data_IF_383267636109
#
_entry.id   IF_383267636109
#
_cell.length_a   1.000
_cell.length_b   1.000
_cell.length_c   1.000
_cell.angle_alpha   90.00
_cell.angle_beta   90.00
_cell.angle_gamma   90.00
#
_symmetry.space_group_name_H-M   'P 1'
#
loop_
_entity.id
_entity.type
_entity.pdbx_description
1 polymer ?
#
# COMPACT_ATOMS: atom_id res chain seq x y z
N UNK A 1 -28.83 -54.12 23.30
CA UNK A 1 -30.25 -53.05 23.84
C UNK A 1 -29.79 -51.50 23.12
N UNK A 2 -30.12 -51.85 21.76
CA UNK A 2 -31.52 -51.57 21.00
C UNK A 2 -32.55 -50.52 21.40
N UNK A 3 -32.99 -50.08 20.73
CA UNK A 3 -33.01 -50.18 18.53
C UNK A 3 -34.41 -48.38 18.76
N UNK A 4 -34.30 -48.51 17.68
CA UNK A 4 -34.72 -48.43 16.27
C UNK A 4 -35.02 -47.48 15.31
N UNK A 5 -34.83 -47.39 13.87
CA UNK A 5 -36.26 -46.86 13.47
C UNK A 5 -37.00 -47.34 13.05
N UNK A 6 -37.59 -47.78 12.04
CA UNK A 6 -37.54 -46.98 10.79
C UNK A 6 -38.37 -46.71 9.90
N UNK A 7 -38.68 -46.58 8.60
CA UNK A 7 -39.55 -46.59 7.20
C UNK A 7 -40.51 -45.73 7.10
N UNK A 8 -40.25 -45.75 5.58
CA UNK A 8 -40.05 -46.71 4.15
C UNK A 8 -41.00 -46.29 3.49
N UNK A 9 -41.02 -46.20 2.16
CA UNK A 9 -41.67 -46.50 0.19
C UNK A 9 -42.50 -45.33 0.14
N UNK A 10 -42.16 -45.00 -0.89
CA UNK A 10 -42.08 -46.32 -1.92
C UNK A 10 -41.89 -45.90 -3.81
N UNK A 11 -41.18 -46.68 -4.19
CA UNK A 11 -41.72 -46.06 -6.15
C UNK A 11 -42.77 -46.70 -6.79
N UNK A 12 -43.07 -46.76 -8.05
CA UNK A 12 -43.61 -47.07 -9.12
C UNK A 12 -44.94 -46.21 -9.49
N UNK A 13 -45.46 -45.57 -10.58
CA UNK A 13 -45.03 -46.02 -11.94
C UNK A 13 -46.44 -45.79 -13.27
N UNK A 14 -45.79 -45.85 -14.30
CA UNK A 14 -46.98 -45.63 -15.63
C UNK A 14 -47.39 -43.91 -15.65
N UNK A 15 -47.23 -43.12 -16.93
CA UNK A 15 -47.37 -43.46 -18.59
C UNK A 15 -48.57 -42.72 -19.25
N UNK A 16 -47.94 -42.24 -20.52
CA UNK A 16 -48.60 -41.86 -21.56
C UNK A 16 -47.74 -41.50 -22.56
N UNK A 17 -48.02 -41.80 -23.58
CA UNK A 17 -47.20 -42.22 -24.87
C UNK A 17 -47.43 -41.18 -25.71
N UNK A 18 -46.39 -40.88 -26.88
CA UNK A 18 -46.49 -40.45 -28.03
C UNK A 18 -47.18 -38.81 -28.57
N UNK A 19 -46.27 -38.27 -29.81
CA UNK A 19 -46.03 -38.70 -30.69
C UNK A 19 -45.19 -37.53 -31.61
N UNK A 20 -43.76 -38.27 -32.59
CA UNK A 20 -43.66 -37.27 -33.58
C UNK A 20 -42.84 -35.83 -33.84
N UNK A 21 -41.42 -35.58 -34.33
CA UNK A 21 -41.15 -36.17 -35.32
C UNK A 21 -39.77 -35.31 -35.24
N UNK A 22 -38.69 -36.05 -35.96
CA UNK A 22 -37.44 -35.79 -36.40
C UNK A 22 -36.81 -34.40 -36.74
N UNK A 23 -35.77 -34.04 -36.43
CA UNK A 23 -34.96 -33.11 -36.99
C UNK A 23 -33.43 -33.00 -36.47
N UNK A 24 -32.61 -33.37 -37.10
CA UNK A 24 -31.45 -33.97 -37.08
C UNK A 24 -30.29 -33.34 -36.43
N UNK A 25 -29.53 -33.57 -35.56
CA UNK A 25 -27.97 -33.43 -35.02
C UNK A 25 -26.99 -32.61 -35.88
N UNK A 26 -26.43 -31.59 -35.68
CA UNK A 26 -25.18 -31.32 -35.62
C UNK A 26 -24.44 -31.16 -35.05
N UNK A 27 -22.91 -32.14 -34.74
CA UNK A 27 -22.09 -31.95 -33.73
C UNK A 27 -21.15 -30.83 -33.93
N UNK A 28 -21.09 -29.54 -32.88
CA UNK A 28 -20.00 -28.64 -32.85
C UNK A 28 -18.61 -29.37 -32.41
N UNK A 29 -17.63 -29.79 -33.15
CA UNK A 29 -16.47 -30.49 -33.15
C UNK A 29 -15.65 -28.89 -33.09
N UNK A 30 -14.94 -28.99 -31.40
CA UNK A 30 -13.83 -28.00 -31.45
C UNK A 30 -13.22 -27.89 -30.14
N UNK A 31 -12.84 -29.03 -29.83
CA UNK A 31 -11.91 -28.92 -28.28
C UNK A 31 -10.90 -27.70 -27.81
N UNK A 32 -11.41 -27.13 -26.99
CA UNK A 32 -10.69 -26.28 -26.31
C UNK A 32 -9.70 -27.03 -25.28
N UNK A 33 -8.42 -26.83 -25.73
CA UNK A 33 -6.92 -27.64 -24.98
C UNK A 33 -6.76 -26.28 -23.73
N UNK A 34 -6.83 -27.10 -22.78
CA UNK A 34 -6.21 -26.62 -21.34
C UNK A 34 -4.84 -26.02 -21.52
N UNK A 35 -4.17 -24.56 -21.91
CA UNK A 35 -2.78 -24.75 -21.82
C UNK A 35 -2.43 -23.16 -22.23
N UNK A 36 -3.34 -22.64 -23.17
CA UNK A 36 -3.14 -21.23 -23.47
C UNK A 36 -3.50 -20.11 -22.17
N UNK A 37 -2.45 -19.09 -21.62
CA UNK A 37 -2.57 -17.94 -21.27
C UNK A 37 -3.31 -16.94 -22.22
N UNK A 38 -3.74 -16.48 -22.09
CA UNK A 38 -4.83 -14.94 -22.49
C UNK A 38 -3.83 -14.16 -23.21
N UNK A 39 -2.63 -14.20 -22.94
CA UNK A 39 -1.28 -13.43 -23.31
C UNK A 39 -0.84 -14.27 -25.11
N UNK A 40 -0.94 -15.33 -25.15
CA UNK A 40 -1.07 -16.14 -26.02
C UNK A 40 -1.92 -15.99 -27.18
N UNK A 41 -3.32 -16.49 -27.05
CA UNK A 41 -4.05 -16.53 -27.86
C UNK A 41 -3.84 -14.38 -28.21
N UNK A 42 -3.96 -13.13 -27.35
CA UNK A 42 -3.95 -12.28 -27.95
C UNK A 42 -2.76 -12.37 -28.90
N UNK A 43 -1.21 -12.36 -28.44
CA UNK A 43 -0.43 -11.95 -29.67
C UNK A 43 -1.11 -13.06 -30.85
N UNK A 44 -1.48 -14.38 -30.87
CA UNK A 44 -1.28 -15.29 -32.12
C UNK A 44 -2.42 -14.03 -33.32
N UNK A 45 -3.70 -13.46 -32.33
CA UNK A 45 -4.61 -12.87 -33.02
C UNK A 45 -3.89 -11.52 -33.54
N UNK A 46 -3.15 -10.67 -32.62
CA UNK A 46 -2.39 -9.50 -33.14
C UNK A 46 -1.81 -9.88 -34.21
N UNK A 47 -0.63 -11.46 -34.22
CA UNK A 47 0.31 -11.75 -35.49
C UNK A 47 -0.60 -12.20 -36.82
N UNK A 48 -1.78 -12.44 -36.39
CA UNK A 48 -2.46 -12.78 -37.05
C UNK A 48 -3.46 -11.97 -38.27
N UNK A 49 -3.76 -10.15 -37.77
CA UNK A 49 -4.49 -9.32 -38.01
C UNK A 49 -2.73 -8.70 -38.77
N UNK A 50 -1.45 -8.25 -38.30
CA UNK A 50 -0.57 -7.89 -38.69
C UNK A 50 0.02 -8.74 -40.02
N UNK A 51 -0.50 -9.80 -39.94
CA UNK A 51 -0.33 -10.86 -41.21
C UNK A 51 -1.47 -10.80 -42.46
N UNK A 52 -2.67 -10.41 -42.16
CA UNK A 52 -3.80 -10.40 -43.20
C UNK A 52 -3.49 -9.05 -43.25
N UNK A 53 -2.84 -7.57 -42.28
CA UNK A 53 -2.64 -6.43 -43.15
C UNK A 53 -1.53 -6.31 -44.18
N UNK A 54 -0.66 -7.20 -44.07
CA UNK A 54 0.58 -6.93 -44.81
C UNK A 54 0.31 -8.19 -46.19
N UNK A 55 -0.68 -9.24 -45.93
CA UNK A 55 -0.60 -10.12 -46.61
C UNK A 55 -2.59 -10.13 -47.65
N UNK A 56 -2.65 -9.61 -46.56
CA UNK A 56 -4.41 -9.80 -47.42
C UNK A 56 -5.20 -9.23 -48.62
N UNK A 57 -6.03 -9.99 -49.31
CA UNK A 57 -6.41 -9.26 -50.51
C UNK A 57 -7.65 -8.86 -50.59
N UNK A 58 -7.89 -8.35 -49.64
CA UNK A 58 -8.89 -7.38 -49.26
C UNK A 58 -8.64 -5.79 -49.17
N UNK A 59 -9.58 -5.04 -49.65
CA UNK A 59 -9.52 -3.61 -50.37
C UNK A 59 -8.91 -2.67 -48.69
N UNK A 60 -8.68 -1.65 -49.87
CA UNK A 60 -7.46 -0.23 -49.27
C UNK A 60 -8.15 -0.07 -48.11
N UNK A 61 -9.66 -0.23 -47.99
CA UNK A 61 -10.21 0.35 -47.11
C UNK A 61 -10.02 0.03 -45.43
N UNK A 62 -10.29 -1.68 -45.77
CA UNK A 62 -9.61 -2.28 -44.44
C UNK A 62 -8.23 -2.30 -43.60
N UNK A 63 -7.43 -2.11 -44.63
CA UNK A 63 -5.97 -1.72 -43.94
C UNK A 63 -6.01 -0.54 -43.66
N UNK A 64 -6.65 0.20 -44.22
CA UNK A 64 -6.92 2.01 -43.63
C UNK A 64 -7.29 1.71 -41.99
N UNK A 65 -8.31 0.72 -41.77
CA UNK A 65 -8.92 0.88 -40.50
C UNK A 65 -7.96 0.27 -39.39
N UNK A 66 -7.33 -0.79 -39.94
CA UNK A 66 -6.73 -1.49 -39.17
C UNK A 66 -5.09 -0.90 -38.91
N UNK A 67 -4.56 -0.29 -39.89
CA UNK A 67 -3.41 1.04 -39.74
C UNK A 67 -3.59 1.98 -38.59
N UNK A 68 -5.17 2.61 -38.54
CA UNK A 68 -5.63 3.49 -37.92
C UNK A 68 -5.72 3.01 -36.10
N UNK A 69 -5.96 1.87 -36.03
CA UNK A 69 -6.27 0.90 -34.45
C UNK A 69 -4.96 0.92 -34.07
N UNK A 70 -3.68 0.75 -34.85
CA UNK A 70 -2.68 0.63 -34.59
C UNK A 70 -2.07 1.46 -34.36
N UNK A 71 -1.90 2.56 -34.88
CA UNK A 71 -1.48 4.49 -34.67
C UNK A 71 -2.66 4.90 -33.24
N UNK A 72 -3.78 4.12 -32.96
CA UNK A 72 -4.49 4.94 -31.96
C UNK A 72 -3.82 3.87 -30.56
N UNK A 73 -3.32 3.07 -30.45
CA UNK A 73 -3.35 2.01 -29.61
C UNK A 73 -1.63 2.34 -29.23
N UNK A 74 -0.79 2.65 -30.45
CA UNK A 74 0.47 2.71 -30.24
C UNK A 74 0.27 4.80 -29.48
N UNK A 75 -0.33 5.88 -29.84
CA UNK A 75 -0.80 6.95 -29.28
C UNK A 75 -0.74 6.77 -27.54
N UNK A 76 -1.91 6.15 -27.74
CA UNK A 76 -2.77 5.77 -26.48
C UNK A 76 -1.26 4.78 -25.12
N UNK A 77 -0.77 4.12 -25.86
CA UNK A 77 0.33 3.27 -24.57
C UNK A 77 1.96 4.48 -24.76
N UNK A 78 1.99 5.01 -25.65
CA UNK A 78 2.53 6.47 -25.62
C UNK A 78 2.58 7.53 -24.45
N UNK A 79 1.06 7.37 -24.54
CA UNK A 79 0.66 8.64 -23.47
C UNK A 79 0.45 7.59 -21.95
N UNK A 80 0.45 6.33 -21.87
CA UNK A 80 0.72 5.83 -20.94
C UNK A 80 2.00 5.90 -20.08
N UNK A 81 2.89 5.19 -21.15
CA UNK A 81 4.14 5.35 -20.78
C UNK A 81 4.74 6.79 -20.34
N UNK A 82 4.26 7.67 -20.90
CA UNK A 82 4.46 9.54 -20.07
C UNK A 82 4.14 9.64 -19.28
N UNK A 83 2.99 9.43 -18.74
CA UNK A 83 2.00 9.76 -17.78
C UNK A 83 2.87 8.99 -16.39
N UNK A 84 3.42 7.35 -16.70
CA UNK A 84 4.01 6.34 -15.97
C UNK A 84 4.99 6.40 -16.04
N UNK A 85 6.13 6.97 -15.62
CA UNK A 85 7.35 6.85 -16.12
C UNK A 85 8.06 6.28 -15.29
N UNK A 86 9.06 4.80 -16.10
CA UNK A 86 10.09 4.51 -14.61
C UNK A 86 10.31 5.10 -14.34
N UNK A 87 10.74 4.15 -12.49
CA UNK A 87 11.52 5.37 -11.29
C UNK A 87 13.19 5.47 -12.02
N UNK A 88 13.97 6.60 -11.86
CA UNK A 88 14.56 7.22 -12.48
C UNK A 88 15.97 7.72 -11.50
N UNK A 89 17.25 8.24 -11.43
CA UNK A 89 18.06 8.53 -10.54
C UNK A 89 17.56 8.26 -9.59
N UNK A 90 17.97 9.08 -8.44
CA UNK A 90 17.29 9.22 -6.96
C UNK A 90 16.29 8.88 -6.56
N UNK A 91 14.87 8.45 -7.05
CA UNK A 91 13.83 7.55 -7.29
C UNK A 91 13.77 6.27 -6.83
N UNK A 92 14.42 5.78 -7.86
CA UNK A 92 14.77 4.62 -8.37
C UNK A 92 15.72 4.11 -7.47
N UNK A 93 17.09 4.63 -6.95
CA UNK A 93 18.27 4.13 -5.67
C UNK A 93 17.65 4.20 -4.35
N UNK A 94 16.65 5.82 -4.31
CA UNK A 94 16.00 5.52 -2.71
C UNK A 94 15.07 3.87 -2.88
N UNK A 95 14.10 3.57 -4.14
CA UNK A 95 13.25 2.59 -3.85
C UNK A 95 14.64 0.98 -3.52
N UNK A 96 15.34 1.12 -4.30
CA UNK A 96 16.06 -0.02 -4.06
C UNK A 96 16.72 0.00 -2.98
N UNK A 97 17.21 1.30 -2.07
CA UNK A 97 17.86 1.44 -0.92
C UNK A 97 16.55 0.68 0.22
N UNK A 98 15.46 1.21 -0.12
CA UNK A 98 14.35 0.44 0.96
C UNK A 98 13.97 -0.91 0.30
N UNK A 99 14.09 -1.66 -0.55
CA UNK A 99 14.21 -3.12 -0.96
C UNK A 99 15.14 -3.66 -0.23
N UNK A 100 16.20 -2.87 0.23
CA UNK A 100 17.79 -3.59 0.48
C UNK A 100 17.86 -3.36 1.95
N UNK A 101 17.65 -2.76 2.65
CA UNK A 101 17.08 -2.37 4.08
C UNK A 101 16.10 -3.67 4.41
N UNK A 102 15.32 -3.77 3.58
CA UNK A 102 14.31 -4.85 4.00
C UNK A 102 14.95 -6.34 3.80
N UNK A 103 15.72 -6.50 3.01
CA UNK A 103 16.17 -8.09 2.89
C UNK A 103 16.69 -8.35 3.77
N UNK A 104 17.84 -6.82 4.46
CA UNK A 104 18.62 -7.06 5.47
C UNK A 104 18.05 -7.19 6.89
N UNK A 105 17.17 -6.81 7.11
CA UNK A 105 16.57 -6.69 8.11
C UNK A 105 16.08 -8.38 8.23
N UNK A 106 15.11 -8.74 6.99
CA UNK A 106 14.96 -10.24 7.00
C UNK A 106 15.82 -11.43 7.29
N UNK A 107 17.07 -11.32 6.33
CA UNK A 107 18.20 -12.10 6.67
C UNK A 107 18.76 -12.19 8.49
N UNK A 108 18.92 -10.67 9.25
CA UNK A 108 19.05 -10.93 10.44
C UNK A 108 17.89 -11.30 11.41
N UNK A 109 16.93 -11.65 10.83
CA UNK A 109 15.74 -12.12 11.79
C UNK A 109 15.56 -13.76 10.96
N UNK A 110 16.38 -14.18 9.93
CA UNK A 110 16.36 -15.51 9.81
C UNK A 110 17.99 -16.16 10.60
N UNK A 111 18.96 -15.31 10.78
CA UNK A 111 19.61 -15.97 11.68
C UNK A 111 19.32 -15.52 13.22
N UNK A 112 18.36 -15.42 13.50
CA UNK A 112 17.98 -15.40 14.94
C UNK A 112 16.58 -16.36 14.89
N UNK A 113 16.51 -16.94 14.10
CA UNK A 113 15.70 -17.94 14.27
C UNK A 113 14.35 -17.06 14.57
N UNK A 114 13.78 -16.19 14.21
CA UNK A 114 12.77 -15.55 14.12
C UNK A 114 12.01 -15.20 13.03
N UNK A 115 11.96 -15.28 11.76
CA UNK A 115 11.90 -15.02 10.57
C UNK A 115 10.46 -15.15 10.80
N UNK A 116 9.34 -14.99 9.86
CA UNK A 116 7.95 -14.63 9.56
C UNK A 116 7.70 -15.76 8.62
N UNK A 117 7.16 -16.70 8.78
CA UNK A 117 6.16 -17.50 7.68
C UNK A 117 6.01 -16.76 6.19
N UNK A 118 6.83 -17.33 5.54
CA UNK A 118 6.35 -16.77 4.10
C UNK A 118 5.21 -16.12 3.39
N UNK A 119 4.25 -17.01 4.38
CA UNK A 119 2.30 -16.80 4.05
C UNK A 119 2.17 -15.42 4.33
N UNK A 120 2.84 -14.60 5.71
CA UNK A 120 2.64 -14.26 6.65
C UNK A 120 3.20 -12.41 5.98
N UNK A 121 4.92 -12.97 5.68
CA UNK A 121 5.66 -11.73 4.92
C UNK A 121 6.64 -12.30 3.66
N UNK A 122 4.87 -12.35 2.07
CA UNK A 122 5.86 -12.98 1.29
C UNK A 122 6.52 -12.41 0.17
N UNK A 123 7.35 -11.25 1.20
CA UNK A 123 8.05 -10.28 0.40
C UNK A 123 9.50 -10.02 1.18
N UNK A 124 9.36 -10.76 2.29
CA UNK A 124 10.49 -10.98 3.11
C UNK A 124 11.20 -9.64 3.53
N UNK A 125 9.93 -8.99 4.10
CA UNK A 125 10.40 -7.54 4.30
C UNK A 125 11.42 -7.37 5.46
N UNK A 126 10.93 -8.39 6.30
CA UNK A 126 11.58 -8.45 7.97
C UNK A 126 10.99 -7.72 8.66
N UNK A 127 9.61 -6.85 8.19
CA UNK A 127 9.19 -6.13 9.20
C UNK A 127 7.71 -6.30 9.72
N UNK A 128 7.11 -7.87 9.32
CA UNK A 128 5.92 -8.10 9.67
C UNK A 128 6.17 -8.60 10.88
N UNK A 129 5.37 -8.52 12.49
CA UNK A 129 5.51 -9.02 13.26
C UNK A 129 4.35 -10.09 13.04
N UNK A 130 4.33 -10.63 14.54
CA UNK A 130 3.30 -11.89 14.75
C UNK A 130 1.51 -10.86 15.00
N UNK A 131 0.50 -11.95 15.16
CA UNK A 131 -0.68 -11.54 15.41
C UNK A 131 -0.71 -10.94 16.63
N UNK A 132 -0.09 -12.20 17.71
CA UNK A 132 -0.30 -11.55 19.14
C UNK A 132 1.33 -11.71 19.77
N UNK A 133 1.67 -11.22 20.60
CA UNK A 133 2.72 -11.42 21.83
C UNK A 133 2.49 -10.88 22.81
N UNK A 134 3.32 -10.40 23.79
CA UNK A 134 3.50 -9.76 25.44
C UNK A 134 3.51 -8.02 24.96
N UNK A 135 3.88 -7.87 23.92
CA UNK A 135 3.71 -6.46 23.74
C UNK A 135 3.18 -5.78 22.38
N UNK A 136 2.09 -6.53 21.99
CA UNK A 136 0.74 -6.35 21.49
C UNK A 136 -0.04 -5.02 21.81
N UNK A 137 -0.55 -4.18 21.29
CA UNK A 137 -1.08 -3.52 22.47
C UNK A 137 -2.48 -3.05 21.76
N UNK A 138 -2.86 -3.78 20.26
CA UNK A 138 -4.43 -3.66 19.89
C UNK A 138 -3.96 -4.24 18.61
N UNK A 139 -5.76 -4.82 18.00
CA UNK A 139 -5.72 -5.29 17.05
C UNK A 139 -5.34 -5.09 15.34
N UNK A 140 -4.91 -5.43 14.60
CA UNK A 140 -4.11 -4.72 13.40
C UNK A 140 -4.47 -6.07 12.76
N UNK A 141 -4.81 -5.05 11.49
CA UNK A 141 -5.03 -5.87 9.73
C UNK A 141 -3.99 -5.95 9.20
N UNK A 142 -3.52 -7.61 8.68
CA UNK A 142 -2.40 -7.76 8.12
C UNK A 142 -1.79 -7.13 6.63
N UNK A 143 -3.13 -7.34 6.07
CA UNK A 143 -3.20 -6.31 4.81
C UNK A 143 -2.13 -5.25 4.32
N UNK A 144 -3.39 -4.55 5.75
CA UNK A 144 -2.71 -2.70 6.22
C UNK A 144 -1.02 -2.84 6.10
N UNK A 145 -0.80 -3.77 7.15
CA UNK A 145 0.50 -3.75 7.61
C UNK A 145 1.93 -3.87 6.36
N UNK A 146 1.55 -5.20 5.39
CA UNK A 146 2.38 -5.64 4.27
C UNK A 146 1.97 -4.13 2.80
N UNK A 147 1.07 -3.56 3.29
CA UNK A 147 0.81 -2.38 2.35
C UNK A 147 1.79 -1.47 2.62
N UNK A 148 1.87 -1.16 3.90
CA UNK A 148 3.12 -0.15 4.93
C UNK A 148 4.53 -0.21 4.67
N UNK A 149 4.52 -1.68 4.21
CA UNK A 149 6.26 -1.79 3.74
C UNK A 149 6.44 -1.63 2.11
N UNK A 150 5.53 -1.63 1.50
CA UNK A 150 5.96 -1.28 -0.18
C UNK A 150 6.79 0.08 -0.25
N UNK A 151 8.34 -0.10 -0.83
CA UNK A 151 9.05 0.73 -0.64
C UNK A 151 8.77 2.08 -1.81
N UNK A 152 7.56 1.82 -2.51
CA UNK A 152 7.13 3.17 -2.78
C UNK A 152 6.66 4.19 -2.01
N UNK A 153 6.39 3.94 -0.72
CA UNK A 153 6.11 5.24 0.16
C UNK A 153 7.20 5.51 0.71
N UNK A 154 8.36 5.77 0.19
CA UNK A 154 9.76 6.12 0.37
C UNK A 154 9.71 7.38 -0.84
N UNK A 155 9.54 6.75 -1.92
CA UNK A 155 9.29 7.54 -3.34
C UNK A 155 8.57 8.68 -3.11
N UNK A 156 7.31 8.21 -2.46
CA UNK A 156 6.39 9.15 -2.29
C UNK A 156 6.42 10.22 -1.42
N UNK A 157 7.09 10.10 0.35
CA UNK A 157 7.10 10.69 1.05
C UNK A 157 8.76 12.22 0.51
N UNK A 158 9.48 11.31 -0.33
CA UNK A 158 10.63 11.98 -0.80
C UNK A 158 9.72 12.97 -1.75
N UNK A 159 9.15 12.75 -2.36
CA UNK A 159 7.88 13.89 -3.69
C UNK A 159 7.41 14.84 -2.24
N UNK A 160 6.94 14.19 -1.77
CA UNK A 160 5.94 15.55 -0.30
C UNK A 160 6.75 16.27 0.55
N UNK A 161 8.14 15.68 0.73
CA UNK A 161 8.84 16.41 1.53
C UNK A 161 9.41 17.81 0.28
N UNK A 162 9.93 17.27 -0.70
CA UNK A 162 10.09 18.36 -1.66
C UNK A 162 8.84 19.11 -1.73
N UNK A 163 7.34 18.88 -2.37
CA UNK A 163 5.98 19.48 -2.36
C UNK A 163 6.30 20.49 -1.15
N UNK A 164 6.34 20.11 -0.06
CA UNK A 164 6.33 21.01 1.33
C UNK A 164 7.73 22.21 1.35
N UNK A 165 8.53 22.15 -0.06
CA UNK A 165 9.47 22.96 -0.45
C UNK A 165 10.84 22.56 1.01
N UNK A 166 11.09 21.20 1.76
CA UNK A 166 12.07 21.16 2.61
C UNK A 166 13.58 21.08 1.48
N UNK A 167 14.47 21.06 2.26
CA UNK A 167 15.95 21.38 1.36
C UNK A 167 16.86 21.05 1.98
N UNK A 168 17.89 20.64 1.84
CA UNK A 168 19.07 19.95 2.16
C UNK A 168 19.16 20.65 4.01
N UNK A 169 19.55 20.23 5.31
CA UNK A 169 19.72 20.92 6.37
C UNK A 169 18.47 20.99 6.94
N UNK A 170 17.19 21.05 6.34
CA UNK A 170 16.20 21.38 6.92
C UNK A 170 15.54 20.33 8.05
N UNK A 171 14.68 20.74 9.11
CA UNK A 171 14.27 19.74 10.34
C UNK A 171 12.96 18.99 9.84
N UNK A 172 13.15 18.09 10.32
CA UNK A 172 11.61 16.98 10.44
C UNK A 172 11.92 16.01 10.89
N UNK A 173 10.37 16.34 11.54
CA UNK A 173 10.22 15.15 12.94
C UNK A 173 9.43 14.30 12.61
N UNK A 174 9.50 13.34 12.87
CA UNK A 174 8.81 11.91 12.76
C UNK A 174 8.47 11.29 14.00
N UNK A 175 7.24 11.27 13.92
CA UNK A 175 6.43 10.55 15.38
C UNK A 175 5.53 9.10 14.90
N UNK A 176 6.40 7.95 15.44
CA UNK A 176 6.17 7.08 14.81
C UNK A 176 5.79 6.13 15.79
N UNK A 177 4.28 5.22 15.58
CA UNK A 177 3.81 4.05 15.97
C UNK A 177 4.53 3.21 15.78
N UNK A 178 4.94 2.09 16.69
CA UNK A 178 5.38 0.55 16.11
C UNK A 178 4.33 0.02 15.72
N UNK A 179 3.46 0.45 15.61
CA UNK A 179 2.07 -0.68 14.68
C UNK A 179 2.71 -0.26 13.21
N UNK A 180 3.32 0.50 12.70
CA UNK A 180 3.87 0.76 11.08
C UNK A 180 5.32 0.96 10.90
N UNK A 181 5.96 -0.24 11.15
CA UNK A 181 7.81 -0.06 10.58
C UNK A 181 7.70 0.12 9.78
N UNK A 182 6.88 -0.11 8.64
CA UNK A 182 7.52 0.07 7.24
C UNK A 182 7.11 1.55 6.79
N UNK A 183 6.21 2.46 7.22
CA UNK A 183 6.26 3.72 6.95
C UNK A 183 7.37 4.14 7.61
N UNK A 184 7.69 3.84 8.93
CA UNK A 184 8.75 4.49 9.39
C UNK A 184 10.51 4.59 9.12
N UNK A 185 10.54 3.46 8.36
CA UNK A 185 11.89 3.27 7.66
C UNK A 185 11.91 4.04 6.16
N UNK A 186 10.67 3.97 5.80
CA UNK A 186 10.49 4.80 4.37
C UNK A 186 10.31 6.35 4.57
N UNK A 187 9.84 6.80 5.60
CA UNK A 187 9.96 8.51 5.91
C UNK A 187 11.65 8.82 6.47
N UNK A 188 12.16 7.72 7.18
CA UNK A 188 13.36 7.95 7.53
C UNK A 188 14.07 8.05 6.25
N UNK A 189 14.26 7.13 5.16
CA UNK A 189 14.95 7.24 4.28
C UNK A 189 15.18 7.90 3.18
N UNK A 190 13.34 8.60 2.92
CA UNK A 190 13.41 9.79 2.24
C UNK A 190 13.86 10.98 2.43
N UNK A 191 13.78 10.84 4.24
CA UNK A 191 14.68 12.06 4.44
C UNK A 191 15.92 12.46 4.48
N UNK A 192 16.74 10.93 5.00
CA UNK A 192 18.15 10.80 4.67
C UNK A 192 18.75 11.21 3.38
N UNK A 193 17.87 10.73 2.36
CA UNK A 193 18.16 11.00 0.59
C UNK A 193 17.74 12.44 0.69
N UNK A 194 17.17 13.60 1.21
CA UNK A 194 17.12 14.72 1.20
C UNK A 194 18.43 15.51 2.15
N UNK A 195 19.45 14.90 2.67
CA UNK A 195 19.96 15.27 3.89
C UNK A 195 19.43 16.26 5.05
N UNK A 196 18.05 15.71 5.39
CA UNK A 196 17.45 16.76 6.14
C UNK A 196 17.99 16.31 7.83
N UNK A 197 18.18 17.10 8.64
CA UNK A 197 17.95 16.95 10.26
C UNK A 197 16.82 16.39 10.59
N UNK A 198 17.47 15.01 11.41
CA UNK A 198 15.69 14.44 11.77
C UNK A 198 15.58 14.33 13.15
N UNK A 199 14.88 14.48 13.46
CA UNK A 199 13.89 14.29 15.02
C UNK A 199 12.81 12.88 14.74
N UNK A 200 13.41 11.82 15.59
CA UNK A 200 12.36 10.22 15.22
C UNK A 200 12.15 10.68 17.02
N UNK A 201 10.68 10.30 17.04
CA UNK A 201 10.11 9.91 18.57
C UNK A 201 9.35 9.05 18.22
N UNK A 202 9.61 7.43 18.74
CA UNK A 202 9.09 6.12 18.36
C UNK A 202 7.94 5.60 19.52
N UNK A 203 6.86 5.32 19.38
CA UNK A 203 5.82 4.81 19.71
C UNK A 203 5.97 3.73 20.42
N UNK A 204 6.38 2.46 20.83
CA UNK A 204 7.17 1.18 21.24
C UNK A 204 6.30 0.32 21.02
N UNK A 205 4.95 0.44 21.49
CA UNK A 205 4.24 -0.35 21.69
C UNK A 205 3.44 -0.29 20.29
N UNK A 206 3.21 -2.06 19.92
CA UNK A 206 2.31 -1.99 18.44
C UNK A 206 1.62 -2.83 18.33
N UNK A 207 0.67 -2.65 17.19
CA UNK A 207 -0.61 -3.46 17.17
C UNK A 207 0.34 -5.12 16.54
N UNK A 208 -0.87 -6.14 15.78
CA UNK A 208 -1.13 -7.37 14.98
C UNK A 208 0.17 -6.53 14.36
N UNK A 209 0.99 -7.80 13.94
CA UNK A 209 1.71 -7.57 12.92
C UNK A 209 2.68 -6.16 12.78
N UNK A 210 2.70 -5.38 13.55
CA UNK A 210 3.98 -4.38 13.95
C UNK A 210 5.08 -5.04 14.48
N UNK A 211 5.49 -3.83 15.13
CA UNK A 211 6.95 -4.62 15.25
C UNK A 211 6.93 -4.54 17.21
N UNK A 212 6.24 -5.99 16.99
CA UNK A 212 5.50 -6.40 17.88
C UNK A 212 6.30 -7.73 18.27
N UNK A 213 7.44 -7.60 17.74
CA UNK A 213 8.57 -9.10 18.30
C UNK A 213 9.21 -8.76 19.60
N UNK A 214 8.85 -9.63 20.52
CA UNK A 214 9.75 -9.18 21.94
C UNK A 214 11.06 -9.07 22.20
N UNK A 215 11.72 -10.21 20.97
CA UNK A 215 12.92 -10.14 20.87
C UNK A 215 13.50 -9.51 20.08
N UNK A 216 12.66 -8.72 19.16
CA UNK A 216 13.04 -7.83 18.08
C UNK A 216 12.13 -6.86 18.18
N UNK A 217 12.09 -5.77 19.37
CA UNK A 217 11.22 -4.55 19.69
C UNK A 217 11.79 -3.48 18.40
N UNK A 218 10.91 -2.33 18.43
CA UNK A 218 10.54 -1.13 17.23
C UNK A 218 12.45 -0.79 17.38
N UNK A 219 13.39 -0.31 18.48
CA UNK A 219 14.15 0.15 18.40
C UNK A 219 15.04 -0.57 18.07
N UNK A 220 14.81 -2.32 18.37
CA UNK A 220 16.49 -3.02 17.92
C UNK A 220 16.10 -3.13 16.43
N UNK A 221 14.72 -2.81 15.87
CA UNK A 221 15.14 -2.68 14.62
C UNK A 221 15.72 -1.75 13.96
N UNK A 222 15.04 -0.69 14.46
CA UNK A 222 16.33 0.74 14.13
C UNK A 222 17.46 0.55 13.98
N UNK A 223 18.29 -0.45 15.36
CA UNK A 223 18.98 -0.42 15.63
C UNK A 223 19.77 -1.18 14.39
N UNK A 224 18.91 -2.50 14.19
CA UNK A 224 19.70 -3.30 13.19
C UNK A 224 20.23 -3.03 11.75
N UNK A 225 19.35 -1.88 11.46
CA UNK A 225 19.43 -1.11 9.90
C UNK A 225 20.40 -0.42 9.91
N UNK A 226 20.70 0.14 11.13
CA UNK A 226 21.58 1.10 11.14
C UNK A 226 23.00 0.41 11.40
N UNK A 227 23.15 -0.64 11.92
CA UNK A 227 24.23 -1.63 11.90
C UNK A 227 24.48 -1.74 10.49
N UNK A 228 23.27 -2.28 9.56
CA UNK A 228 23.47 -2.45 8.08
C UNK A 228 23.71 -1.34 7.74
N UNK A 229 23.90 -0.11 7.85
CA UNK A 229 24.25 1.00 7.04
C UNK A 229 23.22 1.68 6.13
N UNK A 230 21.92 1.42 7.10
CA UNK A 230 20.83 1.72 5.98
C UNK A 230 19.88 2.88 6.56
N UNK A 231 20.04 3.09 7.54
CA UNK A 231 19.63 4.39 8.19
C UNK A 231 20.67 5.14 9.16
N UNK A 232 21.10 6.41 9.48
CA UNK A 232 21.44 6.64 10.17
C UNK A 232 21.24 7.64 11.54
N UNK A 233 19.93 7.65 11.35
CA UNK A 233 18.91 8.52 12.41
C UNK A 233 19.12 7.28 13.57
N UNK A 234 19.47 8.38 14.90
CA UNK A 234 19.24 7.71 16.11
C UNK A 234 17.93 8.98 17.11
N UNK A 235 17.33 7.84 17.74
CA UNK A 235 16.21 8.35 18.02
C UNK A 235 16.03 9.23 18.83
N UNK A 236 15.43 10.33 19.40
CA UNK A 236 15.72 11.54 20.25
C UNK A 236 15.45 11.34 21.39
N UNK A 237 14.31 10.87 21.51
CA UNK A 237 13.38 9.90 22.79
C UNK A 237 12.20 9.37 22.10
N UNK A 238 11.79 8.23 23.05
CA UNK A 238 10.92 7.60 22.97
C UNK A 238 9.36 7.34 23.91
N UNK A 239 8.43 6.59 23.56
CA UNK A 239 7.17 6.58 24.65
C UNK A 239 7.00 5.23 24.13
N UNK A 240 6.10 4.55 25.93
CA UNK A 240 6.03 3.32 25.64
C UNK A 240 5.35 2.47 24.74
N UNK A 241 4.18 3.80 24.72
CA UNK A 241 2.84 3.14 23.29
C UNK A 241 2.29 2.79 23.89
N UNK A 242 1.32 2.14 23.53
CA UNK A 242 -0.35 1.74 24.18
C UNK A 242 -0.79 2.70 24.88
N UNK A 243 -1.98 2.35 25.59
CA UNK A 243 -2.77 3.30 26.72
C UNK A 243 -1.88 4.47 27.13
N UNK A 244 -2.55 5.45 26.87
CA UNK A 244 -1.67 6.56 27.34
C UNK A 244 -0.28 6.65 27.32
N UNK A 245 0.37 5.99 25.92
CA UNK A 245 1.91 6.45 25.71
C UNK A 245 2.52 5.75 27.27
N UNK A 246 2.08 4.40 27.57
CA UNK A 246 2.82 4.56 29.27
C UNK A 246 2.75 2.57 28.87
N UNK A 247 1.86 2.13 28.39
CA UNK A 247 1.74 0.69 28.27
C UNK A 247 0.92 0.17 29.30
N UNK A 248 0.39 0.67 29.62
CA UNK A 248 -1.18 0.34 30.86
C UNK A 248 -1.85 -0.87 30.89
N UNK A 249 -1.87 -0.76 29.12
CA UNK A 249 -3.05 -1.95 28.37
C UNK A 249 -1.67 -3.20 28.36
N UNK A 250 -0.86 -2.95 28.63
CA UNK A 250 0.44 -4.18 28.50
C UNK A 250 0.22 -5.15 29.66
N UNK A 251 0.62 -6.32 29.93
CA UNK A 251 1.18 -6.78 31.31
C UNK A 251 2.39 -6.50 31.65
N UNK A 252 2.38 -6.59 32.57
CA UNK A 252 3.84 -6.14 33.30
C UNK A 252 5.44 -6.99 32.77
N UNK A 253 5.26 -8.15 32.11
CA UNK A 253 6.19 -8.81 31.13
C UNK A 253 6.46 -7.64 30.18
N UNK A 254 5.51 -7.35 29.34
CA UNK A 254 5.30 -6.57 27.84
C UNK A 254 5.88 -5.50 28.51
N UNK A 255 5.54 -4.91 29.39
CA UNK A 255 6.05 -3.46 29.93
C UNK A 255 7.26 -3.48 30.36
N UNK A 256 7.65 -4.49 31.17
CA UNK A 256 9.25 -4.61 31.04
C UNK A 256 9.93 -4.64 30.13
N UNK A 257 9.81 -5.58 28.99
CA UNK A 257 10.54 -6.04 27.72
C UNK A 257 10.76 -4.42 26.82
N UNK A 258 9.73 -3.28 26.73
CA UNK A 258 9.84 -1.87 26.21
C UNK A 258 10.58 -1.15 26.94
N UNK A 259 10.45 -1.47 28.32
CA UNK A 259 11.57 -0.51 29.43
C UNK A 259 12.91 -1.12 29.21
N UNK A 260 13.19 -2.36 28.87
CA UNK A 260 15.10 -3.33 29.03
C UNK A 260 15.36 -3.03 27.05
N UNK A 261 14.13 -2.55 26.58
CA UNK A 261 14.89 -2.13 25.07
C UNK A 261 14.90 -0.47 24.98
N UNK A 262 14.37 0.03 25.63
CA UNK A 262 14.59 1.62 25.33
C UNK A 262 16.01 1.81 26.56
N UNK A 263 16.25 0.77 27.71
CA UNK A 263 17.60 0.86 28.89
C UNK A 263 18.77 0.66 27.49
N UNK A 264 18.47 -0.74 27.31
CA UNK A 264 19.35 -1.30 26.04
C UNK A 264 20.26 -0.28 24.95
N UNK A 265 18.90 0.77 24.17
CA UNK A 265 19.16 1.69 23.19
C UNK A 265 19.62 2.74 23.67
N UNK A 266 19.64 3.14 24.73
CA UNK A 266 20.00 4.07 24.95
C UNK A 266 19.44 5.58 24.91
N UNK A 267 18.36 5.16 24.41
CA UNK A 267 17.22 6.34 23.78
C UNK A 267 16.17 7.22 25.46
N UNK A 268 16.04 8.33 25.75
CA UNK A 268 15.79 8.91 26.74
C UNK A 268 14.42 8.52 26.36
N UNK A 269 13.40 7.75 27.73
CA UNK A 269 12.16 7.98 27.67
C UNK A 269 11.46 9.00 27.96
N UNK A 270 10.79 9.40 27.07
CA UNK A 270 9.31 10.57 27.50
C UNK A 270 8.75 9.71 28.35
N UNK A 271 8.24 10.61 29.79
CA UNK A 271 7.10 9.87 30.53
C UNK A 271 6.70 10.71 31.68
N UNK A 272 5.38 10.44 31.54
CA UNK A 272 4.75 11.61 32.56
C UNK A 272 3.16 10.43 32.89
N UNK A 273 2.98 10.93 34.66
CA UNK A 273 1.55 9.86 34.86
C UNK A 273 0.26 10.44 34.03
N UNK A 274 0.52 11.35 33.59
CA UNK A 274 -0.73 11.07 32.27
C UNK A 274 -0.57 11.38 31.21
N UNK A 275 -1.37 11.38 30.30
CA UNK A 275 -1.17 11.81 28.90
C UNK A 275 -1.38 13.23 28.65
N UNK A 276 -1.44 13.71 29.06
CA UNK A 276 -1.49 15.36 28.64
C UNK A 276 0.17 15.76 29.12
N UNK A 277 0.57 15.50 30.09
CA UNK A 277 2.20 15.25 30.91
C UNK A 277 3.14 14.75 29.44
N UNK A 278 2.48 14.06 28.92
CA UNK A 278 3.04 13.25 27.85
C UNK A 278 3.50 13.92 27.03
N UNK A 279 2.36 14.32 25.97
CA UNK A 279 2.08 15.20 25.48
C UNK A 279 2.98 16.47 25.18
N UNK A 280 3.34 17.33 26.46
CA UNK A 280 3.49 18.28 26.75
C UNK A 280 5.11 17.78 26.36
N UNK A 281 5.50 17.01 27.06
CA UNK A 281 7.50 16.68 27.21
C UNK A 281 7.50 16.69 25.63
N UNK A 282 6.20 15.68 25.03
CA UNK A 282 7.14 15.59 23.03
C UNK A 282 6.97 17.08 22.49
N UNK A 283 5.58 17.40 22.89
CA UNK A 283 5.61 19.34 22.25
C UNK A 283 6.94 19.76 22.89
N UNK A 284 7.23 19.77 23.93
CA UNK A 284 8.64 20.37 24.20
C UNK A 284 9.78 20.40 23.19
N UNK A 285 10.09 18.46 23.20
CA UNK A 285 11.21 18.26 22.45
C UNK A 285 10.81 18.83 21.26
N UNK A 286 9.83 18.91 20.55
CA UNK A 286 9.37 19.50 19.26
C UNK A 286 9.55 20.67 18.96
N UNK A 287 9.46 21.19 19.87
CA UNK A 287 9.51 23.03 19.99
C UNK A 287 11.12 23.73 20.29
N UNK A 288 11.72 22.54 20.69
CA UNK A 288 13.31 22.87 21.03
C UNK A 288 13.96 22.61 19.64
N UNK A 289 13.24 21.49 18.83
CA UNK A 289 13.87 21.25 17.64
C UNK A 289 13.56 21.90 16.48
N UNK A 290 12.51 22.41 16.58
CA UNK A 290 12.00 23.56 15.53
C UNK A 290 11.64 23.22 14.21
N UNK A 291 10.89 22.07 14.10
CA UNK A 291 10.79 21.00 12.58
C UNK A 291 10.44 21.73 11.82
N UNK A 292 10.16 21.99 10.49
CA UNK A 292 9.60 22.70 9.37
C UNK A 292 8.26 21.90 8.90
N UNK A 293 8.09 20.47 9.22
CA UNK A 293 7.31 19.67 8.88
C UNK A 293 7.48 18.67 9.86
N UNK A 294 6.00 17.83 10.08
CA UNK A 294 5.77 16.71 11.19
C UNK A 294 5.75 15.47 10.33
N UNK A 295 6.17 14.32 10.46
CA UNK A 295 5.54 13.19 9.90
C UNK A 295 5.06 12.72 11.03
N UNK A 296 3.84 12.29 11.11
CA UNK A 296 2.64 11.58 11.78
C UNK A 296 2.56 9.78 11.62
N UNK A 297 2.86 9.00 12.01
CA UNK A 297 2.83 7.63 11.68
C UNK A 297 2.16 6.93 12.76
N UNK A 298 0.68 6.28 12.42
CA UNK A 298 0.05 5.34 13.17
C UNK A 298 -0.82 5.74 14.15
N UNK A 299 -1.70 4.93 14.95
CA UNK A 299 -2.26 5.61 16.12
C UNK A 299 -1.70 5.45 17.69
N UNK A 300 -1.10 6.98 17.40
CA UNK A 300 -0.06 7.37 18.41
C UNK A 300 -0.99 7.66 19.69
N UNK A 301 -1.33 7.65 20.86
CA UNK A 301 -2.88 8.40 21.38
C UNK A 301 -2.13 10.17 21.84
N UNK A 302 -0.88 9.91 22.19
CA UNK A 302 -0.59 11.58 22.34
C UNK A 302 -0.70 12.10 20.64
N UNK A 303 -0.36 11.73 20.00
CA UNK A 303 -0.11 12.14 18.54
C UNK A 303 -1.09 12.89 17.99
N UNK A 304 -2.55 11.58 18.23
CA UNK A 304 -3.89 11.86 17.80
C UNK A 304 -5.06 12.57 19.02
N UNK A 305 -4.52 12.45 20.47
CA UNK A 305 -4.99 12.84 21.14
C UNK A 305 -6.36 12.32 21.74
N UNK A 306 -7.36 13.07 22.53
CA UNK A 306 -8.31 12.08 23.23
C UNK A 306 -10.05 11.96 22.08
N UNK A 307 -9.35 13.88 21.25
CA UNK A 307 -10.66 14.12 21.13
C UNK A 307 -10.80 13.42 19.38
N UNK A 308 -12.30 13.31 19.21
CA UNK A 308 -12.80 12.03 18.19
C UNK A 308 -12.01 12.98 17.01
N UNK A 309 -12.57 14.71 16.71
CA UNK A 309 -12.45 15.40 15.53
C UNK A 309 -11.36 14.96 14.51
N UNK A 310 -9.86 14.11 15.11
CA UNK A 310 -8.58 13.83 14.99
C UNK A 310 -9.03 12.77 13.60
N UNK A 311 -10.23 11.87 14.29
CA UNK A 311 -10.58 10.82 13.23
C UNK A 311 -11.28 11.64 11.74
N UNK A 312 -11.86 12.65 11.74
CA UNK A 312 -12.26 13.07 10.14
C UNK A 312 -10.72 13.73 9.54
N UNK A 313 -9.86 13.41 9.91
CA UNK A 313 -8.83 14.10 9.58
C UNK A 313 -7.96 13.17 7.94
N UNK A 314 -8.22 13.84 6.51
CA UNK A 314 -7.99 13.12 5.34
C UNK A 314 -6.42 12.58 5.95
N UNK A 315 -5.71 11.30 5.46
CA UNK A 315 -4.38 11.27 5.93
C UNK A 315 -3.61 11.77 4.20
N UNK A 316 -2.54 12.01 4.52
CA UNK A 316 -1.63 12.57 3.63
C UNK A 316 -0.79 13.58 4.30
N UNK A 317 -0.46 14.90 3.05
CA UNK A 317 -0.28 16.28 3.69
C UNK A 317 -1.58 16.97 4.48
N UNK A 318 -1.36 17.32 4.87
CA UNK A 318 -2.46 18.56 5.96
C UNK A 318 -1.46 19.83 5.93
N UNK A 319 -2.20 21.31 5.48
CA UNK A 319 -1.32 22.41 5.58
C UNK A 319 -2.25 22.67 6.92
N UNK A 320 -1.63 24.17 7.61
CA UNK A 320 -2.11 24.90 8.20
C UNK A 320 -3.49 25.02 8.32
N UNK A 321 -3.59 26.03 6.96
CA UNK A 321 -4.42 26.66 6.36
C UNK A 321 -5.54 25.40 6.09
N UNK A 322 -5.58 24.46 6.06
CA UNK A 322 -6.57 23.71 5.55
C UNK A 322 -7.59 22.45 6.86
N UNK A 323 -6.60 23.10 8.03
CA UNK A 323 -6.85 22.14 9.58
C UNK A 323 -8.28 22.64 9.99
N UNK A 324 -9.25 22.77 9.96
CA UNK A 324 -10.47 22.50 10.39
C UNK A 324 -10.63 21.25 11.69
N UNK A 325 -10.74 21.93 12.86
CA UNK A 325 -11.17 20.99 14.07
C UNK A 325 -9.86 19.23 14.18
N UNK A 326 -8.75 19.43 14.14
CA UNK A 326 -7.64 18.76 13.79
C UNK A 326 -7.77 18.07 15.58
N UNK A 327 -8.62 17.82 16.79
CA UNK A 327 -8.83 17.69 17.79
C UNK A 327 -7.43 18.37 18.83
N UNK A 328 -7.17 17.60 20.08
CA UNK A 328 -6.68 18.00 20.93
C UNK A 328 -4.77 17.63 20.98
N UNK A 329 -4.47 16.79 20.06
CA UNK A 329 -3.34 15.91 19.73
C UNK A 329 -1.95 16.81 19.26
N UNK A 330 -0.99 15.96 19.06
CA UNK A 330 0.26 16.42 18.80
C UNK A 330 0.34 17.08 17.43
N UNK A 331 -0.48 16.35 16.63
CA UNK A 331 -1.49 17.15 15.36
C UNK A 331 -1.64 17.84 15.12
N UNK A 332 -2.64 18.78 15.97
CA UNK A 332 -3.58 19.49 16.24
C UNK A 332 -2.28 20.96 16.71
N UNK A 333 -1.81 20.74 17.44
CA UNK A 333 -1.16 21.63 18.01
C UNK A 333 0.23 21.92 17.14
N UNK A 334 0.45 20.72 16.04
CA UNK A 334 1.49 21.57 14.92
C UNK A 334 1.25 22.28 14.11
N UNK A 335 -0.53 22.23 14.00
CA UNK A 335 -0.92 22.50 12.45
C UNK A 335 -1.50 23.91 13.22
N UNK A 336 -1.70 24.15 14.47
CA UNK A 336 -2.18 25.48 15.07
C UNK A 336 -0.47 26.18 15.20
N UNK A 337 0.04 25.72 15.43
CA UNK A 337 1.98 26.73 15.39
C UNK A 337 2.18 26.49 13.63
N UNK A 338 1.77 26.37 12.77
CA UNK A 338 2.17 26.81 11.84
C UNK A 338 3.02 25.52 11.00
N UNK A 339 2.83 24.62 11.48
CA UNK A 339 3.62 23.65 11.06
C UNK A 339 2.80 22.66 10.54
N UNK A 340 3.05 22.33 8.74
CA UNK A 340 2.13 21.28 8.18
C UNK A 340 3.02 19.25 8.58
N UNK A 341 1.72 18.58 8.39
CA UNK A 341 1.48 17.43 9.20
C UNK A 341 1.43 16.13 8.30
N UNK A 342 2.38 14.99 8.16
CA UNK A 342 2.22 14.69 7.24
C UNK A 342 1.48 13.53 7.79
N UNK A 343 -0.01 13.37 8.00
CA UNK A 343 -0.99 11.93 8.32
C UNK A 343 -0.78 10.69 8.21
N UNK A 344 -0.06 9.80 8.50
CA UNK A 344 -0.01 7.87 7.74
C UNK A 344 -0.64 6.84 9.28
N UNK A 345 -2.15 7.35 8.94
CA UNK A 345 -2.91 5.94 9.69
C UNK A 345 -3.92 5.41 8.58
N UNK A 346 -4.77 5.80 7.66
CA UNK A 346 -5.61 5.42 7.23
C UNK A 346 -4.99 4.55 5.68
N UNK A 347 -4.04 3.58 5.60
CA UNK A 347 -3.45 2.71 4.62
C UNK A 347 -4.18 2.78 3.45
N UNK A 348 -5.79 2.11 3.26
CA UNK A 348 -6.12 2.07 2.01
C UNK A 348 -6.77 3.45 1.55
N UNK A 349 -7.02 3.67 2.36
CA UNK A 349 -7.09 5.53 1.62
C UNK A 349 -5.98 6.02 1.33
N UNK A 350 -4.52 5.96 2.07
CA UNK A 350 -3.64 6.10 1.82
C UNK A 350 -3.07 5.39 0.38
N UNK A 351 -3.19 4.35 0.26
CA UNK A 351 -2.82 3.36 -0.83
C UNK A 351 -3.44 3.57 -2.23
N UNK A 352 -5.13 4.13 -2.09
CA UNK A 352 -5.56 4.50 -2.88
C UNK A 352 -5.23 5.92 -3.43
N UNK A 353 -4.90 6.84 -2.79
CA UNK A 353 -4.45 8.28 -3.38
C UNK A 353 -3.07 8.36 -4.08
N UNK A 354 -2.19 7.45 -3.49
CA UNK A 354 -0.58 6.82 -3.60
C UNK A 354 -0.94 6.14 -5.00
N UNK A 355 -1.77 5.80 -5.39
CA UNK A 355 -1.58 4.91 -6.50
C UNK A 355 -0.81 3.57 -6.14
N UNK A 356 -0.72 2.87 -5.11
CA UNK A 356 -0.16 1.90 -4.56
C UNK A 356 -0.63 0.33 -4.22
N UNK A 357 -0.72 -0.90 -4.58
CA UNK A 357 -1.63 -1.26 -4.47
C UNK A 357 -2.26 -1.86 -3.07
N UNK A 358 -3.11 -1.88 -2.24
CA UNK A 358 -3.37 -2.50 -1.19
C UNK A 358 -3.33 -4.10 -1.10
N UNK A 359 -2.30 -4.39 -0.37
CA UNK A 359 -1.81 -6.14 -0.05
C UNK A 359 -1.34 -6.33 -1.17
N UNK A 360 -0.93 -5.57 -2.72
CA UNK A 360 -0.13 -5.93 -3.84
C UNK A 360 1.38 -6.63 -3.20
N UNK A 361 1.82 -7.11 -4.62
CA UNK A 361 3.21 -6.98 -4.66
C UNK A 361 3.97 -5.91 -5.00
N UNK A 362 5.02 -5.37 -4.36
CA UNK A 362 5.77 -4.37 -4.45
C UNK A 362 6.33 -4.11 -5.83
N UNK A 363 5.57 -2.75 -6.83
CA UNK A 363 6.42 -2.64 -7.97
C UNK A 363 7.11 -1.75 -7.64
N UNK A 364 8.65 -1.82 -8.66
CA UNK A 364 9.31 -0.71 -8.84
C UNK A 364 8.75 0.00 -9.86
N UNK A 365 8.13 0.90 -9.26
CA UNK A 365 7.07 1.94 -10.37
C UNK A 365 7.11 3.19 -9.62
N UNK A 366 6.90 4.29 -10.32
CA UNK A 366 6.60 5.49 -9.57
C UNK A 366 5.06 5.76 -8.87
N UNK A 367 5.08 5.94 -7.43
CA UNK A 367 3.65 6.51 -7.20
C UNK A 367 2.86 7.31 -8.10
N UNK A 368 1.52 6.86 -8.19
CA UNK A 368 0.80 7.98 -8.19
C UNK A 368 -0.31 7.32 -9.08
N UNK A 369 -1.09 8.32 -9.27
CA UNK A 369 -2.83 8.14 -9.84
C UNK A 369 -2.22 8.56 -11.29
N UNK A 370 -2.94 7.64 -12.06
CA UNK A 370 -3.43 7.95 -13.74
C UNK A 370 -4.51 9.45 -13.61
N UNK A 371 -4.25 10.59 -13.88
CA UNK A 371 -4.86 11.73 -13.81
C UNK A 371 -5.98 11.35 -14.78
N UNK A 372 -7.28 11.38 -14.33
CA UNK A 372 -8.81 10.61 -14.89
C UNK A 372 -9.10 11.39 -16.42
N UNK A 373 -8.44 13.02 -16.68
CA UNK A 373 -8.37 13.44 -17.26
C UNK A 373 -8.29 12.07 -18.62
N UNK A 374 -6.68 12.05 -18.86
CA UNK A 374 -6.00 11.05 -19.76
C UNK A 374 -6.87 10.18 -20.30
N UNK A 375 -7.48 9.43 -18.87
CA UNK A 375 -8.73 7.89 -18.70
C UNK A 375 -10.23 8.79 -19.77
N UNK A 376 -10.19 9.95 -19.64
CA UNK A 376 -11.45 10.55 -20.48
C UNK A 376 -10.80 10.98 -22.05
N UNK A 377 -9.97 11.38 -21.96
CA UNK A 377 -8.72 11.59 -23.33
C UNK A 377 -9.18 10.53 -24.43
N UNK A 378 -8.57 9.51 -23.37
CA UNK A 378 -8.74 8.01 -23.77
C UNK A 378 -10.03 7.36 -24.53
N UNK A 379 -10.68 7.70 -23.67
CA UNK A 379 -11.92 7.11 -24.05
C UNK A 379 -12.87 8.21 -25.01
N UNK A 380 -12.56 9.50 -25.15
CA UNK A 380 -12.70 10.36 -26.28
C UNK A 380 -11.91 10.00 -27.99
N UNK A 381 -10.88 10.13 -27.60
CA UNK A 381 -9.89 9.51 -28.34
C UNK A 381 -10.86 8.38 -29.19
N UNK A 382 -11.13 6.80 -28.70
CA UNK A 382 -11.55 6.24 -29.11
C UNK A 382 -13.14 6.22 -29.06
N UNK A 383 -13.72 7.13 -28.62
CA UNK A 383 -14.74 7.46 -29.38
C UNK A 383 -15.28 8.20 -30.95
N UNK A 384 -13.96 9.04 -31.05
CA UNK A 384 -13.74 9.53 -32.39
C UNK A 384 -13.08 8.57 -33.37
N UNK A 385 -12.19 7.91 -32.94
CA UNK A 385 -11.92 6.74 -33.58
C UNK A 385 -12.85 6.07 -34.21
N UNK A 386 -14.22 5.67 -33.40
CA UNK A 386 -15.36 5.07 -33.69
C UNK A 386 -15.93 5.66 -34.61
N UNK A 387 -16.16 7.08 -34.85
CA UNK A 387 -16.63 7.55 -35.57
C UNK A 387 -16.49 7.59 -37.34
N UNK A 388 -15.26 7.71 -37.47
CA UNK A 388 -14.75 7.51 -38.38
C UNK A 388 -14.79 6.55 -39.35
N UNK A 389 -15.64 5.25 -38.80
CA UNK A 389 -16.12 4.32 -38.95
C UNK A 389 -17.42 4.47 -39.41
N UNK A 390 -18.10 4.31 -40.99
CA UNK A 390 -19.44 4.28 -41.24
C UNK A 390 -19.70 2.58 -40.76
N UNK A 391 -20.18 2.62 -39.77
CA UNK A 391 -20.87 1.53 -38.83
C UNK A 391 -22.60 1.33 -38.75
N UNK A 392 -23.48 0.68 -39.22
CA UNK A 392 -23.63 -0.74 -40.10
C UNK A 392 -24.10 -0.30 -41.45
N UNK A 393 -24.37 -1.44 -42.20
CA UNK A 393 -25.64 -1.72 -43.31
C UNK A 393 -25.73 -3.31 -42.55
N UNK A 394 -27.51 -2.71 -41.70
CA UNK A 394 -27.79 -3.75 -41.70
C UNK A 394 -28.30 -5.37 -42.44
N UNK A 395 -27.65 -5.80 -42.85
CA UNK A 395 -28.50 -7.07 -43.52
C UNK A 395 -29.51 -6.84 -43.54
N UNK A 396 -30.31 -6.42 -44.85
CA UNK A 396 -31.80 -6.64 -44.78
C UNK A 396 -32.05 -8.13 -45.00
N UNK A 397 -32.27 -8.73 -43.33
CA UNK A 397 -32.42 -10.31 -44.18
C UNK A 397 -33.70 -10.33 -45.07
N UNK A 398 -33.23 -11.64 -46.25
CA UNK A 398 -34.16 -11.94 -47.37
C UNK A 398 -35.04 -12.30 -46.91
N UNK A 399 -36.27 -11.25 -47.22
CA UNK A 399 -37.89 -11.64 -47.33
C UNK A 399 -37.54 -11.65 -48.58
N UNK A 400 -37.40 -12.98 -48.91
CA UNK A 400 -37.32 -13.86 -50.01
C UNK A 400 -38.62 -14.52 -50.02
N UNK A 401 -39.19 -14.23 -51.34
CA UNK A 401 -41.17 -14.56 -51.51
C UNK A 401 -40.91 -16.51 -51.04
#
# INVERSE_FOLDING_TARGET
MDSAGPGGGGFTSSGSFADIGRSSRVRPGGSFSRGDTPMKGALSFFLLEVKTLLLGNEGTRRKKVVAACCLLAVFMFSVFLVCRPPLRGAEAELWDKARAAQSWLWAERERMNIASDQKIDPWRTGLIGLEWSTITTTMGKLEAKRTATDPGWAVLLLKWYRSLGLLEGDRLAILASGSFPGFLLSAILAAEKMDLELLVIPSLGASSWGANLPDLPLTAIIETLRRGGFIRVVPGAATLGGAGERATDLSPEGRAILMESLKSSGIPLIYADTLEGIMAQKWETLAAFSPKVIVQIGGSQANLGTDDAVLKLDPGIILPEEATEAGNGIIARALESGIPVIHMLDVRALSREAGIPYDGKPKRKTPGRTPGILAIFALAAWGLFLLCFRRWTLEKGDAGK
#
